data_IF_136477397457
#
_entry.id   IF_136477397457
#
_cell.length_a   1.000
_cell.length_b   1.000
_cell.length_c   1.000
_cell.angle_alpha   90.00
_cell.angle_beta   90.00
_cell.angle_gamma   90.00
#
_symmetry.space_group_name_H-M   'P 1'
#
loop_
_entity.id
_entity.type
_entity.pdbx_description
1 polymer ?
#
# COMPACT_ATOMS: atom_id res chain seq x y z
N UNK A 1 7.91 -4.61 -1.42
CA UNK A 1 8.99 -4.02 -0.44
C UNK A 1 10.53 -4.14 -1.66
N UNK A 2 10.79 -3.47 -2.20
CA UNK A 2 11.95 -3.46 -3.27
C UNK A 2 12.90 -4.11 -2.31
N UNK A 3 14.15 -5.22 -3.95
CA UNK A 3 15.49 -5.52 -3.44
C UNK A 3 16.20 -4.89 -3.18
N UNK A 4 17.79 -4.55 -3.56
CA UNK A 4 18.87 -3.91 -3.74
C UNK A 4 18.96 -3.37 -5.54
N UNK A 5 18.40 -4.40 -6.16
CA UNK A 5 18.16 -4.05 -7.50
C UNK A 5 16.82 -3.07 -7.67
N UNK A 6 16.02 -2.54 -6.62
CA UNK A 6 14.93 -1.43 -7.17
C UNK A 6 13.34 -2.82 -7.58
N UNK A 7 13.56 -3.99 -7.82
CA UNK A 7 12.79 -4.99 -8.45
C UNK A 7 11.72 -5.83 -6.97
N UNK A 8 10.70 -5.44 -7.01
CA UNK A 8 9.50 -6.14 -6.33
C UNK A 8 10.45 -7.42 -5.91
N UNK A 9 10.34 -7.47 -4.41
CA UNK A 9 10.31 -8.82 -3.62
C UNK A 9 8.81 -9.07 -2.87
N UNK A 10 8.53 -10.28 -3.13
CA UNK A 10 7.25 -11.68 -3.16
C UNK A 10 7.27 -11.02 -1.46
N UNK A 11 6.85 -10.41 -0.97
CA UNK A 11 6.06 -10.38 0.62
C UNK A 11 4.85 -11.16 0.75
N UNK A 12 5.55 -12.77 1.28
CA UNK A 12 4.57 -13.19 1.77
C UNK A 12 3.05 -12.87 2.87
N UNK A 13 2.20 -11.73 2.24
CA UNK A 13 1.01 -11.23 3.40
C UNK A 13 -0.05 -12.30 2.99
N UNK A 14 -0.59 -12.73 4.37
CA UNK A 14 -1.83 -13.38 4.42
C UNK A 14 -2.59 -13.25 2.63
N UNK A 15 -2.65 -12.04 2.38
CA UNK A 15 -3.21 -11.69 1.09
C UNK A 15 -2.45 -11.41 -0.46
N UNK A 16 -1.48 -12.09 -0.34
CA UNK A 16 -0.83 -12.38 -1.42
C UNK A 16 -1.33 -12.97 -2.21
N UNK A 17 -1.73 -14.00 -2.42
CA UNK A 17 -2.32 -14.99 -3.35
C UNK A 17 -4.25 -14.10 -3.68
N UNK A 18 -4.32 -13.30 -3.34
CA UNK A 18 -5.72 -12.09 -3.74
C UNK A 18 -5.20 -11.18 -4.66
N UNK A 19 -4.19 -10.45 -4.19
CA UNK A 19 -3.49 -9.59 -5.44
C UNK A 19 -2.55 -10.15 -6.75
N UNK A 20 -2.40 -11.49 -6.61
CA UNK A 20 -1.78 -11.97 -7.71
C UNK A 20 -3.14 -12.85 -8.38
N UNK A 21 -4.30 -12.95 -7.99
CA UNK A 21 -5.35 -13.18 -8.80
C UNK A 21 -5.98 -12.36 -9.04
N UNK A 22 -5.65 -10.65 -9.31
CA UNK A 22 -6.18 -9.66 -10.12
C UNK A 22 -5.23 -9.41 -11.08
N UNK A 23 -3.92 -9.54 -11.27
CA UNK A 23 -3.63 -10.01 -12.35
C UNK A 23 -4.12 -10.90 -13.54
N UNK A 24 -5.06 -9.95 -14.32
CA UNK A 24 -5.77 -10.09 -15.49
C UNK A 24 -5.69 -11.44 -16.65
N UNK A 25 -6.74 -12.02 -16.29
CA UNK A 25 -6.97 -13.28 -16.74
C UNK A 25 -7.26 -12.58 -18.42
N UNK A 26 -6.47 -13.08 -19.11
CA UNK A 26 -6.76 -12.74 -20.83
C UNK A 26 -8.01 -13.21 -20.77
N UNK A 27 -9.15 -12.68 -21.25
CA UNK A 27 -10.21 -13.02 -21.78
C UNK A 27 -10.46 -13.43 -23.33
N UNK A 28 -8.82 -13.12 -23.82
CA UNK A 28 -9.23 -13.78 -25.30
C UNK A 28 -7.75 -14.08 -25.41
N UNK A 29 -7.44 -15.25 -25.51
CA UNK A 29 -6.10 -15.95 -26.05
C UNK A 29 -5.93 -16.14 -27.53
N UNK A 30 -5.23 -15.29 -27.95
CA UNK A 30 -4.76 -15.12 -29.28
C UNK A 30 -3.68 -14.68 -29.46
N UNK A 31 -2.85 -13.91 -28.70
CA UNK A 31 -1.78 -12.82 -28.84
C UNK A 31 -0.32 -13.25 -27.65
N UNK A 32 0.71 -13.37 -28.39
CA UNK A 32 2.02 -13.63 -27.66
C UNK A 32 2.06 -13.51 -26.24
N UNK A 33 2.58 -13.71 -25.37
CA UNK A 33 2.56 -13.38 -23.80
C UNK A 33 3.21 -12.20 -24.04
N UNK A 34 2.55 -10.69 -24.04
CA UNK A 34 3.12 -9.87 -24.19
C UNK A 34 2.89 -9.14 -22.31
N UNK A 35 3.87 -9.57 -21.40
CA UNK A 35 4.19 -8.99 -20.39
C UNK A 35 3.90 -7.24 -20.17
N UNK A 36 2.55 -6.47 -19.60
CA UNK A 36 1.88 -5.26 -19.35
C UNK A 36 3.30 -5.02 -18.29
N UNK A 37 4.16 -3.37 -19.11
CA UNK A 37 4.42 -2.70 -17.80
C UNK A 37 3.89 -2.52 -16.52
N UNK A 38 4.73 -2.60 -15.55
CA UNK A 38 4.33 -2.21 -14.03
C UNK A 38 5.29 -0.68 -13.77
N UNK A 39 4.00 -0.25 -12.85
CA UNK A 39 4.60 0.61 -11.88
C UNK A 39 4.37 0.38 -10.53
N UNK A 40 5.37 0.48 -9.57
CA UNK A 40 5.37 -0.20 -8.56
C UNK A 40 5.92 0.76 -7.51
N UNK A 41 4.79 1.29 -6.43
CA UNK A 41 5.31 1.92 -5.59
C UNK A 41 6.25 1.43 -4.28
N UNK A 42 7.32 0.94 -4.29
CA UNK A 42 8.07 0.35 -3.67
C UNK A 42 9.21 1.04 -2.60
N UNK A 43 9.44 0.52 -1.38
CA UNK A 43 10.31 0.85 -0.46
C UNK A 43 11.25 -0.38 0.02
N UNK A 44 12.28 0.30 0.76
CA UNK A 44 13.31 -0.44 1.60
C UNK A 44 13.35 -0.80 3.02
N UNK A 45 13.69 -1.83 3.89
CA UNK A 45 13.30 -1.92 5.25
C UNK A 45 15.03 -2.16 5.58
N UNK A 46 15.57 -0.72 6.25
CA UNK A 46 16.66 -0.79 7.24
C UNK A 46 17.30 -2.20 8.32
N UNK A 47 17.79 -2.17 8.71
CA UNK A 47 18.31 -3.80 10.14
C UNK A 47 17.42 -3.17 11.04
N UNK A 48 16.94 -1.67 11.41
CA UNK A 48 16.19 -1.93 12.45
C UNK A 48 14.49 -2.13 12.08
N UNK A 49 13.94 -2.39 10.76
CA UNK A 49 12.96 -2.84 10.28
C UNK A 49 12.41 -1.41 9.84
N UNK A 50 12.92 -0.40 9.99
CA UNK A 50 12.16 0.88 9.98
C UNK A 50 11.88 0.84 7.77
N UNK A 51 10.60 1.55 7.92
CA UNK A 51 10.90 1.82 5.94
C UNK A 51 11.58 3.62 5.93
N UNK A 52 12.47 2.98 4.92
CA UNK A 52 13.56 4.26 3.89
C UNK A 52 13.49 3.63 2.46
N UNK A 53 13.76 5.13 1.76
CA UNK A 53 14.00 4.82 0.51
C UNK A 53 12.88 4.61 -0.22
N UNK A 54 11.52 5.40 0.02
CA UNK A 54 10.30 5.17 -0.98
C UNK A 54 10.64 5.74 -2.00
N UNK A 55 10.06 5.24 -3.35
CA UNK A 55 10.52 5.46 -4.57
C UNK A 55 9.11 5.06 -5.73
N UNK A 56 9.15 5.67 -7.05
CA UNK A 56 8.55 5.08 -7.36
C UNK A 56 9.53 4.20 -8.77
N UNK A 57 9.03 2.92 -9.66
CA UNK A 57 9.76 2.23 -10.00
C UNK A 57 8.84 1.82 -11.32
N UNK A 58 9.18 1.91 -12.00
CA UNK A 58 8.35 1.67 -13.93
C UNK A 58 9.54 0.32 -14.24
N UNK A 59 8.73 -1.12 -14.47
CA UNK A 59 9.05 -2.41 -14.39
C UNK A 59 8.40 -2.46 -15.79
N UNK A 60 9.27 -2.96 -16.86
CA UNK A 60 8.98 -3.18 -18.23
C UNK A 60 9.87 -4.68 -18.65
N UNK A 61 9.29 -5.37 -19.14
CA UNK A 61 9.86 -6.58 -19.89
C UNK A 61 10.76 -7.39 -18.38
N UNK A 62 10.05 -7.30 -17.64
CA UNK A 62 11.08 -7.74 -15.86
C UNK A 62 12.47 -7.22 -15.78
N UNK A 63 12.23 -5.32 -16.24
CA UNK A 63 13.44 -5.18 -15.96
C UNK A 63 13.18 -3.53 -15.54
N UNK A 64 13.91 -3.36 -14.71
CA UNK A 64 13.63 -1.64 -13.87
C UNK A 64 13.98 -0.95 -15.04
N UNK A 65 13.02 0.10 -16.06
CA UNK A 65 13.63 1.01 -16.85
C UNK A 65 13.57 2.43 -16.45
N UNK A 66 13.35 2.81 -15.44
CA UNK A 66 13.13 4.20 -15.00
C UNK A 66 12.73 3.86 -13.10
N UNK A 67 13.47 5.05 -12.52
CA UNK A 67 12.86 5.38 -10.74
C UNK A 67 12.86 7.07 -10.51
N UNK A 68 12.04 7.52 -9.69
CA UNK A 68 12.16 8.29 -8.91
C UNK A 68 11.97 8.11 -7.41
N UNK A 69 12.81 9.02 -7.32
CA UNK A 69 12.99 8.71 -5.64
C UNK A 69 12.70 10.64 -5.39
N UNK A 70 12.87 10.84 -4.06
CA UNK A 70 12.67 12.03 -3.49
C UNK A 70 14.12 12.99 -3.86
N UNK A 71 14.79 12.53 -3.90
CA UNK A 71 16.00 13.24 -4.45
C UNK A 71 15.57 14.04 -5.98
N UNK A 72 14.83 13.54 -6.54
CA UNK A 72 14.52 13.55 -8.07
C UNK A 72 13.46 14.79 -7.82
N UNK A 73 13.21 15.01 -7.06
CA UNK A 73 11.92 16.15 -6.47
C UNK A 73 12.28 17.16 -5.53
N UNK A 74 13.04 18.48 -6.73
CA UNK A 74 13.62 19.34 -6.23
C UNK A 74 12.25 20.12 -5.74
N UNK A 75 12.44 20.90 -3.91
CA UNK A 75 11.17 21.43 -3.07
C UNK A 75 10.27 20.83 -2.63
N UNK A 76 10.41 18.82 -2.50
CA UNK A 76 9.50 18.35 -1.90
C UNK A 76 9.63 18.36 -0.36
N UNK A 77 10.33 19.24 0.15
CA UNK A 77 10.68 19.12 1.80
C UNK A 77 9.51 19.78 2.12
N UNK A 78 8.54 20.18 1.74
CA UNK A 78 7.55 20.54 2.51
C UNK A 78 5.87 20.43 2.30
N UNK A 79 5.83 19.08 1.73
CA UNK A 79 4.85 18.15 0.97
C UNK A 79 3.96 17.82 2.44
N UNK A 80 3.16 19.03 3.20
CA UNK A 80 2.34 18.58 4.59
C UNK A 80 0.94 17.35 3.95
N UNK A 81 1.38 16.37 4.06
CA UNK A 81 0.39 15.04 4.14
C UNK A 81 -0.42 15.38 5.36
N UNK A 82 -1.58 16.13 4.97
CA UNK A 82 -2.31 16.40 6.08
C UNK A 82 -3.42 15.04 6.18
N UNK A 83 -3.04 14.62 6.97
CA UNK A 83 -3.29 13.17 7.20
C UNK A 83 -4.69 13.73 8.39
N UNK A 84 -6.08 13.82 7.43
CA UNK A 84 -7.51 13.94 8.22
C UNK A 84 -6.97 12.46 8.67
N UNK A 85 -7.07 12.56 10.44
CA UNK A 85 -7.10 11.17 10.85
C UNK A 85 -8.57 10.99 10.85
N UNK A 86 -9.50 9.86 10.35
CA UNK A 86 -10.72 9.52 10.93
C UNK A 86 -11.09 9.90 12.38
N UNK A 87 -11.64 10.57 12.70
CA UNK A 87 -12.48 10.87 13.63
C UNK A 87 -13.16 9.55 14.09
N UNK A 88 -12.11 8.69 14.80
CA UNK A 88 -13.11 7.70 15.56
C UNK A 88 -13.92 8.52 16.34
N UNK A 89 -15.66 8.01 16.39
CA UNK A 89 -16.44 8.59 17.59
C UNK A 89 -15.78 7.50 18.76
N UNK A 90 -15.42 8.53 19.10
CA UNK A 90 -15.53 8.38 21.17
C UNK A 90 -16.96 7.65 21.51
N UNK A 91 -17.05 6.34 21.24
CA UNK A 91 -17.83 5.61 22.33
C UNK A 91 -18.03 6.06 23.52
N UNK A 92 -18.75 6.87 24.18
CA UNK A 92 -18.86 7.11 25.46
C UNK A 92 -20.23 6.15 26.12
N UNK A 93 -20.23 5.42 26.72
CA UNK A 93 -20.61 4.29 28.02
C UNK A 93 -22.25 4.83 28.15
N UNK A 94 -23.26 4.84 28.13
CA UNK A 94 -24.21 5.01 28.83
C UNK A 94 -24.65 3.97 29.09
N UNK A 95 -24.76 5.02 31.11
CA UNK A 95 -25.82 3.32 32.03
C UNK A 95 -27.03 3.70 31.34
N UNK A 96 -27.22 2.52 31.78
CA UNK A 96 -28.89 2.15 31.36
C UNK A 96 -29.71 2.21 32.92
N UNK A 97 -30.50 3.27 33.05
CA UNK A 97 -31.44 2.91 34.65
C UNK A 97 -32.08 2.21 34.33
N UNK A 98 -32.31 1.32 35.21
CA UNK A 98 -33.20 0.66 35.44
C UNK A 98 -34.18 0.77 36.66
N UNK A 99 -35.11 2.15 36.85
CA UNK A 99 -35.46 2.77 38.29
C UNK A 99 -36.92 1.83 37.91
N UNK A 100 -37.33 0.36 38.67
CA UNK A 100 -38.55 -0.11 39.04
C UNK A 100 -38.87 0.93 39.92
N UNK A 101 -39.69 1.80 39.84
CA UNK A 101 -41.14 1.58 40.37
C UNK A 101 -42.03 1.24 40.26
N UNK A 102 -42.70 0.46 41.44
CA UNK A 102 -44.11 -0.08 41.56
C UNK A 102 -44.62 0.81 42.56
N UNK A 103 -46.01 1.97 41.82
CA UNK A 103 -46.93 1.75 43.05
C UNK A 103 -47.86 1.49 43.09
N UNK A 104 -48.46 0.64 44.37
CA UNK A 104 -49.95 0.26 44.31
C UNK A 104 -51.35 1.37 44.16
#
# INVERSE_FOLDING_TARGET
>A
KLNKFDKPMNIKTKMVSAINSQTSLSLFNDESFIEDPILYFGYQKNRLGNIVDPKLVYIDEDQVKWTISQNDLPGADNVNITTSSPVAPTATPTLRETAKKKSS
#
